data_IF_213882653638
#
_entry.id   IF_213882653638
#
_cell.length_a   1.000
_cell.length_b   1.000
_cell.length_c   1.000
_cell.angle_alpha   90.00
_cell.angle_beta   90.00
_cell.angle_gamma   90.00
#
_symmetry.space_group_name_H-M   'P 1'
#
loop_
_entity.id
_entity.type
_entity.pdbx_description
1 polymer ?
#
# COMPACT_ATOMS: atom_id res chain seq x y z
N UNK A 1 -14.40 9.47 23.20
CA UNK A 1 -14.09 9.33 21.78
C UNK A 1 -14.50 7.89 21.41
N UNK A 2 -14.51 7.55 20.03
CA UNK A 2 -15.41 6.03 19.92
C UNK A 2 -14.93 5.97 18.28
N UNK A 3 -13.58 5.68 18.41
CA UNK A 3 -12.94 5.27 16.95
C UNK A 3 -12.54 3.56 17.18
N UNK A 4 -13.10 2.44 17.18
CA UNK A 4 -12.72 1.63 17.15
C UNK A 4 -11.27 0.95 16.36
N UNK A 5 -11.04 1.94 15.06
CA UNK A 5 -9.64 1.53 14.71
C UNK A 5 -9.70 3.04 13.88
N UNK A 6 -8.56 3.99 14.00
CA UNK A 6 -8.08 4.65 13.35
C UNK A 6 -7.02 5.01 13.38
N UNK A 7 -6.59 5.54 11.70
CA UNK A 7 -4.62 5.97 11.52
C UNK A 7 -4.33 7.19 11.93
N UNK A 8 -5.40 7.91 12.72
CA UNK A 8 -4.95 9.34 13.72
C UNK A 8 -4.72 9.09 14.75
N UNK A 9 -3.59 8.98 15.51
CA UNK A 9 -3.77 8.41 16.86
C UNK A 9 -2.66 9.80 17.72
N UNK A 10 -2.54 10.89 17.07
CA UNK A 10 -1.55 11.27 17.80
C UNK A 10 -2.32 12.75 18.56
N UNK A 11 -3.64 13.05 17.56
CA UNK A 11 -4.33 13.84 18.12
C UNK A 11 -3.98 15.69 17.66
N UNK A 12 -2.58 15.10 17.05
CA UNK A 12 -2.41 16.59 16.15
C UNK A 12 -2.40 16.83 14.72
N UNK A 13 -3.09 15.97 14.00
CA UNK A 13 -3.40 16.08 12.65
C UNK A 13 -3.96 17.37 12.19
N UNK A 14 -5.60 17.35 12.52
CA UNK A 14 -5.98 18.78 11.94
C UNK A 14 -5.47 19.63 12.50
N UNK A 15 -4.98 20.20 13.94
CA UNK A 15 -4.26 20.90 14.54
C UNK A 15 -3.23 21.44 13.57
N UNK A 16 -2.44 20.93 13.66
CA UNK A 16 -1.07 21.25 12.78
C UNK A 16 -1.73 21.62 11.49
N UNK A 17 -2.52 20.94 10.30
CA UNK A 17 -2.90 22.09 9.54
C UNK A 17 -3.27 22.97 9.52
N UNK A 18 -4.32 23.49 10.59
CA UNK A 18 -4.62 24.99 10.86
C UNK A 18 -3.54 25.70 11.30
N UNK A 19 -2.65 25.18 12.10
CA UNK A 19 -1.42 26.18 12.18
C UNK A 19 0.04 26.63 11.51
N UNK A 20 -0.20 25.81 10.38
CA UNK A 20 0.66 25.76 9.24
C UNK A 20 -0.75 26.34 7.94
N UNK A 21 -1.63 26.99 7.89
CA UNK A 21 -2.89 27.16 6.85
C UNK A 21 -2.72 29.07 7.32
N UNK A 22 -2.79 30.04 6.84
CA UNK A 22 -2.97 30.92 6.34
C UNK A 22 -4.68 30.99 6.87
N UNK A 23 -5.43 30.13 6.80
CA UNK A 23 -7.08 30.20 6.47
C UNK A 23 -7.64 28.80 7.24
N UNK A 24 -8.13 28.42 7.95
CA UNK A 24 -9.09 27.39 8.05
C UNK A 24 -10.38 27.81 7.90
N UNK A 25 -11.58 27.02 7.31
CA UNK A 25 -13.12 27.31 7.29
C UNK A 25 -13.29 25.68 8.01
N UNK A 26 -14.15 25.31 8.35
CA UNK A 26 -15.11 24.58 9.00
C UNK A 26 -16.27 24.83 9.01
N UNK A 27 -16.94 23.36 7.94
CA UNK A 27 -18.33 23.28 8.55
C UNK A 27 -18.76 21.95 8.99
N UNK A 28 -19.83 21.67 10.09
CA UNK A 28 -19.98 20.08 10.60
C UNK A 28 -21.59 20.22 10.53
N UNK A 29 -22.18 19.15 10.14
CA UNK A 29 -23.61 18.94 10.32
C UNK A 29 -23.86 17.86 11.45
N UNK A 30 -24.39 18.05 13.01
CA UNK A 30 -24.79 17.29 13.49
C UNK A 30 -25.67 17.74 14.63
N UNK A 31 -26.01 17.05 15.05
CA UNK A 31 -27.33 17.12 16.04
C UNK A 31 -28.40 18.27 15.57
N UNK A 32 -28.96 17.69 14.80
CA UNK A 32 -29.93 18.60 13.66
C UNK A 32 -29.63 19.48 13.11
N UNK A 33 -28.19 20.04 13.04
CA UNK A 33 -28.17 21.74 12.47
C UNK A 33 -26.76 21.55 12.05
N UNK A 34 -26.62 22.54 11.02
CA UNK A 34 -25.46 23.04 10.47
C UNK A 34 -24.40 23.77 11.51
N UNK A 35 -22.97 23.94 11.64
CA UNK A 35 -22.50 24.71 11.94
C UNK A 35 -20.82 25.00 11.82
N UNK A 36 -20.84 26.24 11.98
CA UNK A 36 -19.56 26.62 11.12
C UNK A 36 -18.16 27.10 11.94
N UNK A 37 -17.20 27.16 12.00
CA UNK A 37 -16.31 28.35 12.39
C UNK A 37 -14.68 27.64 11.45
N UNK A 38 -14.44 29.25 11.56
CA UNK A 38 -13.26 29.86 10.71
C UNK A 38 -11.91 30.21 11.92
N UNK A 39 -11.06 29.96 10.86
CA UNK A 39 -9.51 30.20 12.15
C UNK A 39 -8.74 30.81 10.62
N UNK A 40 -7.78 31.57 11.82
CA UNK A 40 -6.95 32.39 10.83
C UNK A 40 -5.25 32.29 11.72
N UNK A 41 -4.17 31.48 11.02
CA UNK A 41 -3.25 31.07 11.21
C UNK A 41 -3.21 30.22 12.82
N UNK A 42 -3.84 29.27 12.82
CA UNK A 42 -4.24 28.36 14.35
C UNK A 42 -5.56 28.72 14.82
N UNK A 43 -5.43 30.61 14.93
CA UNK A 43 -7.03 31.05 16.08
C UNK A 43 -8.18 31.17 15.44
N UNK A 44 -8.81 30.62 16.23
CA UNK A 44 -10.73 31.12 15.98
C UNK A 44 -10.58 32.29 15.80
N UNK A 45 -11.71 32.93 14.59
CA UNK A 45 -12.13 34.19 14.28
C UNK A 45 -13.35 34.35 15.07
N UNK A 46 -13.87 33.45 15.32
CA UNK A 46 -15.13 33.93 16.45
C UNK A 46 -15.53 32.50 16.84
N UNK A 47 -16.68 32.09 17.95
CA UNK A 47 -16.93 31.31 18.48
C UNK A 47 -18.15 30.25 17.26
N UNK A 48 -18.01 29.17 17.84
CA UNK A 48 -18.29 28.30 16.73
C UNK A 48 -20.26 28.72 16.21
N UNK A 49 -20.91 29.06 15.39
CA UNK A 49 -21.93 29.39 15.09
C UNK A 49 -22.97 28.35 14.54
N UNK A 50 -23.76 28.18 15.08
CA UNK A 50 -25.21 27.84 14.71
C UNK A 50 -26.02 28.55 13.50
N UNK A 51 -26.69 27.60 12.62
CA UNK A 51 -27.15 27.88 11.62
C UNK A 51 -28.32 26.75 11.04
N UNK A 52 -29.18 26.79 10.42
CA UNK A 52 -30.30 25.93 9.99
C UNK A 52 -30.34 24.69 10.62
N UNK A 53 -31.52 23.97 10.78
CA UNK A 53 -32.13 22.55 10.78
C UNK A 53 -31.66 21.85 10.04
N UNK A 54 -30.71 20.65 10.22
CA UNK A 54 -30.83 19.81 8.83
C UNK A 54 -30.75 18.27 9.17
N UNK A 55 -31.07 17.35 8.49
CA UNK A 55 -30.96 15.82 8.45
C UNK A 55 -29.74 15.18 8.06
N UNK A 56 -29.25 16.28 7.24
CA UNK A 56 -27.59 15.64 6.69
C UNK A 56 -26.73 15.45 8.21
N UNK A 57 -26.04 14.69 7.49
CA UNK A 57 -24.53 14.51 8.72
C UNK A 57 -22.95 14.57 7.94
N UNK A 58 -22.22 15.22 8.54
CA UNK A 58 -20.74 15.26 7.68
C UNK A 58 -20.12 16.41 8.12
N UNK A 59 -18.50 16.47 7.90
CA UNK A 59 -17.84 17.64 7.85
C UNK A 59 -17.17 17.70 7.13
N UNK A 60 -16.95 19.31 6.49
CA UNK A 60 -16.23 20.02 5.89
C UNK A 60 -15.24 20.36 6.49
N UNK A 61 -13.75 20.64 5.70
CA UNK A 61 -12.43 21.26 6.10
C UNK A 61 -12.65 21.73 4.66
N UNK A 62 -12.01 22.88 4.76
CA UNK A 62 -11.37 23.56 3.73
C UNK A 62 -10.27 24.59 4.32
N UNK A 63 -8.98 24.52 3.23
CA UNK A 63 -7.84 24.94 3.81
C UNK A 63 -7.36 25.76 3.39
N UNK A 64 -5.84 26.64 3.26
CA UNK A 64 -5.44 27.38 2.52
C UNK A 64 -3.85 27.34 2.71
N UNK A 65 -3.26 26.48 2.50
CA UNK A 65 -1.38 26.89 2.72
C UNK A 65 -1.04 27.37 2.82
N UNK A 66 -0.08 28.21 4.21
CA UNK A 66 0.27 29.01 4.31
C UNK A 66 1.73 29.26 2.95
N UNK A 67 1.62 30.79 2.05
CA UNK A 67 2.96 31.27 1.56
C UNK A 67 4.17 31.14 2.46
N UNK A 68 4.14 32.06 3.38
CA UNK A 68 5.21 31.85 4.15
C UNK A 68 5.58 30.92 5.02
N UNK A 69 5.37 29.88 5.12
CA UNK A 69 5.55 28.16 5.25
C UNK A 69 6.36 27.71 4.13
N UNK A 70 5.21 27.48 3.17
CA UNK A 70 5.42 26.69 2.21
C UNK A 70 6.56 26.89 0.85
N UNK A 71 7.30 26.84 0.58
CA UNK A 71 7.82 26.96 -0.74
C UNK A 71 6.83 26.88 -1.94
N UNK A 72 5.49 25.83 -2.11
CA UNK A 72 4.53 26.52 -2.74
C UNK A 72 3.42 25.58 -2.55
N UNK A 73 2.57 26.67 -2.91
CA UNK A 73 0.75 26.66 -2.19
C UNK A 73 0.29 25.54 -3.43
N UNK A 74 0.69 25.08 -4.32
CA UNK A 74 0.20 24.83 -5.97
C UNK A 74 0.09 23.19 -5.63
N UNK A 75 -1.26 22.34 -5.39
CA UNK A 75 -1.86 21.28 -5.25
C UNK A 75 -1.66 20.13 -6.60
N UNK A 76 -0.64 18.94 -6.71
CA UNK A 76 -0.96 18.23 -7.57
C UNK A 76 -2.04 17.19 -7.91
N UNK A 77 -2.42 17.39 -8.47
CA UNK A 77 -3.90 16.57 -9.00
C UNK A 77 -3.79 15.41 -9.30
N UNK A 78 -2.29 15.09 -9.23
CA UNK A 78 -2.10 13.51 -9.74
C UNK A 78 -1.34 12.84 -8.56
N UNK A 79 -0.86 13.97 -7.60
CA UNK A 79 -0.22 12.81 -6.16
C UNK A 79 -1.61 12.81 -5.25
N UNK A 80 -2.68 13.62 -5.36
CA UNK A 80 -3.97 13.45 -4.61
C UNK A 80 -4.53 11.91 -5.36
N UNK A 81 -4.54 12.41 -6.50
CA UNK A 81 -5.59 11.44 -7.58
C UNK A 81 -4.97 10.00 -7.00
N UNK A 82 -3.70 9.91 -6.75
CA UNK A 82 -3.22 8.64 -6.64
C UNK A 82 -3.30 8.13 -5.62
N UNK A 83 -3.19 9.03 -4.33
CA UNK A 83 -3.57 8.97 -2.95
C UNK A 83 -4.91 8.29 -2.35
N UNK A 84 -5.79 8.97 -3.21
CA UNK A 84 -6.94 8.75 -2.74
C UNK A 84 -7.28 7.44 -3.29
N UNK A 85 -7.16 6.99 -4.78
CA UNK A 85 -7.69 5.54 -5.57
C UNK A 85 -6.95 4.96 -4.81
N UNK A 86 -5.39 4.75 -3.81
CA UNK A 86 -4.99 3.80 -2.92
C UNK A 86 -5.89 3.62 -1.77
N UNK A 87 -6.87 4.72 -0.87
CA UNK A 87 -7.93 4.98 -0.11
C UNK A 87 -8.93 3.99 -0.48
N UNK A 88 -9.49 4.22 -1.86
CA UNK A 88 -10.39 3.40 -2.00
C UNK A 88 -9.90 1.70 -2.19
N UNK A 89 -9.16 1.83 -2.72
CA UNK A 89 -8.52 0.08 -2.56
C UNK A 89 -8.60 -0.42 -1.18
N UNK A 90 -8.55 0.43 -0.11
CA UNK A 90 -8.00 -0.09 0.92
C UNK A 90 -8.94 -0.26 2.31
N UNK A 91 -10.63 0.34 1.20
CA UNK A 91 -11.85 0.73 2.07
C UNK A 91 -12.86 0.46 0.94
N UNK A 92 -12.76 -1.15 0.80
CA UNK A 92 -14.58 -1.74 0.30
C UNK A 92 -15.29 -1.09 0.15
N UNK A 93 -15.97 -0.48 -0.94
CA UNK A 93 -17.66 0.12 -1.13
C UNK A 93 -17.20 1.75 -0.70
N UNK A 94 -15.92 1.88 -0.80
CA UNK A 94 -15.98 3.49 -0.40
C UNK A 94 -15.65 4.34 -1.60
N UNK A 95 -16.71 4.98 -1.79
CA UNK A 95 -16.55 6.23 -2.91
C UNK A 95 -15.79 7.26 -2.59
N UNK A 96 -14.56 7.36 -2.95
CA UNK A 96 -14.20 8.74 -3.13
C UNK A 96 -14.02 9.53 -4.54
N UNK A 97 -14.62 10.69 -4.52
CA UNK A 97 -14.52 12.01 -5.51
C UNK A 97 -13.21 12.95 -5.20
N UNK A 98 -12.86 13.30 -6.93
CA UNK A 98 -11.89 14.28 -6.86
C UNK A 98 -12.51 15.12 -7.54
N UNK A 99 -12.17 16.45 -7.69
CA UNK A 99 -12.59 17.08 -8.51
C UNK A 99 -11.47 18.47 -8.35
N UNK A 100 -10.90 18.76 -9.50
CA UNK A 100 -10.07 19.94 -9.75
C UNK A 100 -10.72 21.07 -10.51
N UNK A 101 -11.04 22.12 -9.92
CA UNK A 101 -11.69 23.14 -10.23
C UNK A 101 -10.96 24.27 -10.69
N UNK A 102 -9.90 24.52 -10.87
CA UNK A 102 -9.07 25.61 -11.42
C UNK A 102 -9.23 25.14 -12.58
N UNK A 103 -9.04 26.68 -13.47
CA UNK A 103 -9.40 26.98 -14.86
C UNK A 103 -8.31 26.16 -15.63
N UNK A 104 -7.23 26.37 -15.72
CA UNK A 104 -6.34 25.25 -16.33
C UNK A 104 -6.58 23.61 -16.59
N UNK A 105 -7.07 23.35 -15.46
CA UNK A 105 -7.86 21.72 -15.63
C UNK A 105 -9.13 21.86 -16.39
N UNK A 106 -10.03 22.46 -16.71
CA UNK A 106 -11.23 22.89 -16.95
C UNK A 106 -10.72 22.43 -18.78
N UNK A 107 -9.55 23.13 -19.11
CA UNK A 107 -8.93 23.70 -20.46
C UNK A 107 -8.66 21.95 -21.58
N UNK A 108 -8.75 20.84 -20.34
CA UNK A 108 -8.03 19.77 -20.41
C UNK A 108 -8.92 18.55 -20.62
N UNK A 109 -10.16 19.11 -19.85
CA UNK A 109 -11.34 18.11 -19.36
C UNK A 109 -11.79 17.84 -21.11
N UNK A 110 -11.60 16.11 -21.67
CA UNK A 110 -12.34 15.64 -22.14
C UNK A 110 -10.92 15.61 -23.63
N UNK A 111 -9.86 16.04 -23.23
CA UNK A 111 -8.16 15.74 -24.47
C UNK A 111 -8.24 14.26 -24.46
N UNK A 112 -8.57 13.57 -23.41
CA UNK A 112 -8.13 11.95 -23.21
C UNK A 112 -9.36 11.13 -23.99
N UNK A 113 -10.46 11.62 -24.27
CA UNK A 113 -11.59 11.07 -25.11
C UNK A 113 -11.97 11.40 -26.71
N UNK A 114 -11.47 10.65 -27.13
CA UNK A 114 -11.38 11.20 -28.68
C UNK A 114 -13.53 11.36 -29.10
N UNK A 115 -13.68 12.89 -29.18
CA UNK A 115 -15.04 12.83 -29.39
C UNK A 115 -15.63 13.75 -28.64
N UNK A 116 -15.14 14.20 -27.28
CA UNK A 116 -15.88 15.03 -26.02
C UNK A 116 -15.93 16.36 -26.88
N UNK A 117 -17.16 16.92 -26.89
CA UNK A 117 -17.43 18.28 -27.13
C UNK A 117 -16.81 19.09 -25.87
N UNK A 118 -15.68 20.23 -26.20
CA UNK A 118 -15.32 21.22 -25.15
C UNK A 118 -16.57 21.84 -24.11
N UNK A 119 -16.23 20.45 -23.14
CA UNK A 119 -17.30 20.39 -21.79
C UNK A 119 -16.85 21.24 -20.60
N UNK A 120 -17.14 22.53 -20.68
CA UNK A 120 -16.30 23.32 -19.15
C UNK A 120 -16.57 22.93 -18.02
N UNK A 121 -16.48 21.63 -17.95
CA UNK A 121 -16.74 20.59 -16.63
C UNK A 121 -15.52 20.67 -16.00
N UNK A 122 -15.48 20.65 -14.95
CA UNK A 122 -14.30 20.57 -14.07
C UNK A 122 -13.55 19.18 -14.05
N UNK A 123 -12.56 19.00 -14.42
CA UNK A 123 -11.60 17.80 -14.47
C UNK A 123 -11.67 16.80 -13.21
N UNK A 124 -12.81 16.08 -13.19
CA UNK A 124 -13.38 14.97 -12.21
C UNK A 124 -13.06 13.68 -12.53
N UNK A 125 -12.79 12.99 -10.93
CA UNK A 125 -12.26 11.15 -11.40
C UNK A 125 -13.02 10.89 -9.97
N UNK A 126 -13.76 9.97 -10.67
CA UNK A 126 -14.41 9.26 -9.40
C UNK A 126 -13.78 7.84 -8.64
N UNK A 127 -13.64 6.86 -7.84
CA UNK A 127 -12.90 6.20 -7.02
C UNK A 127 -14.06 5.18 -6.44
N UNK A 128 -14.18 3.74 -7.23
CA UNK A 128 -14.87 3.06 -6.25
C UNK A 128 -14.28 1.58 -6.17
N UNK A 129 -13.98 0.53 -5.59
CA UNK A 129 -13.57 -0.63 -5.76
C UNK A 129 -14.24 -1.88 -4.82
N UNK A 130 -15.13 -3.01 -5.26
CA UNK A 130 -15.86 -3.08 -4.68
C UNK A 130 -14.75 -4.84 -4.44
N UNK A 131 -13.81 -5.04 -5.39
CA UNK A 131 -12.93 -5.96 -4.65
C UNK A 131 -11.70 -5.50 -3.77
N UNK A 132 -11.68 -4.00 -3.18
CA UNK A 132 -10.37 -3.40 -2.62
C UNK A 132 -9.05 -4.17 -3.22
N UNK A 133 -8.35 -4.48 -2.01
CA UNK A 133 -6.95 -4.89 -2.12
C UNK A 133 -6.79 -5.94 -3.46
N UNK A 134 -7.74 -6.62 -4.00
CA UNK A 134 -7.41 -7.54 -4.85
C UNK A 134 -7.31 -6.49 -5.92
N UNK A 135 -8.43 -5.52 -6.04
CA UNK A 135 -8.68 -4.54 -7.41
C UNK A 135 -7.02 -3.61 -7.38
N UNK A 136 -6.89 -3.65 -6.05
CA UNK A 136 -5.45 -2.98 -6.24
C UNK A 136 -4.61 -3.51 -6.75
N UNK A 137 -4.04 -4.99 -6.18
CA UNK A 137 -2.93 -5.85 -6.92
C UNK A 137 -3.47 -5.96 -8.47
N UNK A 138 -4.37 -6.62 -8.95
CA UNK A 138 -4.65 -6.72 -10.38
C UNK A 138 -4.41 -5.05 -11.23
N UNK A 139 -4.86 -4.15 -10.78
CA UNK A 139 -4.15 -2.75 -11.22
C UNK A 139 -2.69 -2.39 -10.97
N UNK A 140 -1.83 -2.88 -10.40
CA UNK A 140 -0.67 -2.73 -10.03
C UNK A 140 -0.08 -3.76 -10.92
N UNK A 141 -0.60 -5.08 -11.28
CA UNK A 141 -0.39 -5.77 -11.82
C UNK A 141 0.16 -5.87 -13.43
N UNK A 142 -1.18 -4.97 -13.72
CA UNK A 142 -1.29 -4.44 -15.43
C UNK A 142 -0.19 -3.60 -15.76
N UNK A 143 0.52 -2.66 -14.92
CA UNK A 143 1.37 -2.35 -15.93
C UNK A 143 2.80 -3.03 -15.90
N UNK A 144 2.60 -4.44 -15.12
CA UNK A 144 4.17 -5.47 -14.91
C UNK A 144 4.24 -6.21 -16.05
N UNK A 145 3.29 -6.08 -17.10
CA UNK A 145 3.22 -7.21 -17.31
C UNK A 145 2.19 -8.62 -17.19
N UNK A 146 2.88 -10.01 -18.18
CA UNK A 146 2.31 -10.83 -18.06
C UNK A 146 2.29 -11.59 -16.40
N UNK A 147 1.08 -12.22 -16.03
CA UNK A 147 0.65 -12.79 -14.67
C UNK A 147 1.57 -14.47 -14.62
N UNK A 148 1.75 -14.70 -13.79
CA UNK A 148 2.51 -16.48 -13.51
C UNK A 148 1.56 -17.15 -13.64
N UNK A 149 0.01 -16.94 -12.90
CA UNK A 149 -1.23 -17.55 -12.53
C UNK A 149 -2.41 -16.59 -12.98
N UNK A 150 -3.40 -17.28 -13.26
CA UNK A 150 -4.38 -16.34 -13.11
C UNK A 150 -5.13 -15.51 -12.29
N UNK A 151 -5.24 -16.61 -10.85
CA UNK A 151 -5.78 -16.07 -9.85
C UNK A 151 -5.10 -14.86 -8.90
N UNK A 152 -5.48 -13.89 -8.48
CA UNK A 152 -5.29 -13.03 -7.76
C UNK A 152 -5.67 -13.73 -5.75
N UNK A 153 -4.62 -14.19 -5.11
CA UNK A 153 -4.49 -14.99 -3.98
C UNK A 153 -5.15 -13.55 -2.54
N UNK A 154 -6.37 -13.50 -2.77
CA UNK A 154 -6.88 -12.76 -1.49
C UNK A 154 -7.20 -13.58 -0.15
N UNK A 155 -6.54 -12.73 0.97
CA UNK A 155 -6.53 -13.52 2.17
C UNK A 155 -7.42 -12.43 3.37
N UNK A 156 -8.05 -12.86 4.42
CA UNK A 156 -8.60 -11.84 5.21
C UNK A 156 -8.81 -12.88 6.20
N UNK A 157 -8.60 -12.18 7.89
CA UNK A 157 -8.24 -12.79 9.09
C UNK A 157 -8.68 -11.84 10.14
N UNK A 158 -9.72 -12.02 10.67
CA UNK A 158 -9.81 -11.21 11.73
C UNK A 158 -9.36 -11.85 13.36
N UNK A 159 -8.84 -11.22 14.26
CA UNK A 159 -9.31 -11.58 15.55
C UNK A 159 -9.60 -10.62 16.59
N UNK A 160 -10.92 -10.35 16.59
CA UNK A 160 -12.16 -9.91 17.76
C UNK A 160 -11.48 -9.55 19.25
N UNK A 161 -11.16 -10.73 19.69
CA UNK A 161 -10.42 -10.07 21.53
C UNK A 161 -9.42 -9.60 21.13
N UNK A 162 -8.50 -9.31 20.38
CA UNK A 162 -7.16 -8.72 19.94
C UNK A 162 -7.51 -7.13 19.25
N UNK A 163 -8.89 -7.21 18.63
CA UNK A 163 -9.37 -5.92 18.00
C UNK A 163 -8.64 -6.01 16.77
N UNK A 164 -7.64 -7.13 15.99
CA UNK A 164 -6.68 -7.33 14.63
C UNK A 164 -7.99 -7.68 13.79
N UNK A 165 -7.42 -7.14 12.96
CA UNK A 165 -7.99 -7.44 11.05
C UNK A 165 -6.83 -7.12 10.15
N UNK A 166 -6.59 -8.34 9.11
CA UNK A 166 -5.76 -8.44 8.18
C UNK A 166 -6.05 -8.86 7.07
N UNK A 167 -6.14 -7.97 5.73
CA UNK A 167 -6.39 -8.65 4.01
C UNK A 167 -4.80 -8.56 4.04
N UNK A 168 -5.08 -9.35 3.04
CA UNK A 168 -3.60 -9.87 2.08
C UNK A 168 -4.19 -10.21 0.86
N UNK A 169 -3.92 -9.20 -0.25
CA UNK A 169 -4.12 -9.87 -1.67
C UNK A 169 -2.42 -9.89 -2.10
N UNK A 170 -2.61 -11.01 -3.52
CA UNK A 170 -0.85 -10.73 -3.42
C UNK A 170 -1.18 -11.93 -5.19
N UNK A 171 -0.49 -11.75 -6.21
CA UNK A 171 0.03 -11.88 -7.31
C UNK A 171 1.46 -12.36 -8.06
N UNK A 172 1.71 -13.18 -8.24
CA UNK A 172 3.27 -13.23 -9.13
C UNK A 172 3.02 -12.53 -10.46
N UNK A 173 4.17 -11.93 -11.31
CA UNK A 173 3.77 -11.11 -12.36
C UNK A 173 5.70 -12.05 -13.03
N UNK A 174 5.35 -11.98 -14.17
CA UNK A 174 7.00 -12.25 -14.93
C UNK A 174 8.18 -11.56 -14.72
N UNK A 175 8.15 -10.47 -14.36
CA UNK A 175 9.08 -9.46 -13.96
C UNK A 175 9.85 -10.09 -13.30
N UNK A 176 10.86 -9.19 -12.37
CA UNK A 176 11.59 -8.94 -11.55
C UNK A 176 11.88 -8.27 -10.48
N UNK A 177 10.79 -7.97 -10.39
CA UNK A 177 10.99 -6.27 -9.20
C UNK A 177 10.15 -7.39 -8.13
N UNK A 178 10.42 -6.85 -6.73
CA UNK A 178 8.92 -7.18 -5.82
C UNK A 178 8.70 -5.62 -5.61
N UNK A 179 7.46 -5.77 -5.40
CA UNK A 179 6.42 -4.82 -4.78
C UNK A 179 5.53 -5.12 -4.06
N UNK A 180 5.97 -5.38 -2.37
CA UNK A 180 5.30 -5.86 -1.26
C UNK A 180 4.67 -4.38 -0.64
N UNK A 181 3.87 -4.14 -0.71
CA UNK A 181 3.03 -2.65 -0.17
C UNK A 181 2.34 -3.20 1.02
N UNK A 182 3.05 -2.58 2.24
CA UNK A 182 2.25 -2.73 3.71
C UNK A 182 1.54 -1.93 4.20
N UNK A 183 0.18 -1.53 5.09
CA UNK A 183 -0.11 -0.51 5.26
C UNK A 183 -0.58 -0.94 6.54
N UNK A 184 -0.95 -0.06 7.59
CA UNK A 184 -1.61 -0.05 9.00
C UNK A 184 -2.68 0.62 9.27
N UNK A 185 -3.81 0.73 9.32
CA UNK A 185 -4.83 1.47 9.47
C UNK A 185 -4.81 2.75 7.90
N UNK A 186 -4.67 1.90 7.38
CA UNK A 186 -4.71 2.72 6.02
C UNK A 186 -3.69 3.71 5.54
N UNK A 187 -2.25 3.63 6.30
CA UNK A 187 -1.34 4.70 6.38
C UNK A 187 -0.19 3.18 5.79
N UNK A 188 0.44 3.96 5.30
CA UNK A 188 1.61 2.97 3.79
C UNK A 188 2.22 3.46 5.07
N UNK A 189 2.89 2.17 5.26
CA UNK A 189 4.47 2.02 5.78
C UNK A 189 5.54 1.42 4.68
N UNK A 190 6.02 2.97 4.51
CA UNK A 190 7.15 2.46 3.48
C UNK A 190 8.54 1.68 3.88
N UNK A 191 8.81 1.69 5.01
CA UNK A 191 9.79 1.20 5.51
C UNK A 191 9.31 -0.77 6.56
N UNK A 192 8.18 -0.90 6.08
CA UNK A 192 7.48 -2.18 6.32
C UNK A 192 7.08 -2.23 7.90
N UNK A 193 8.03 -2.80 8.70
CA UNK A 193 7.33 -3.55 10.33
C UNK A 193 6.78 -5.02 10.45
N UNK A 194 6.82 -4.94 11.78
CA UNK A 194 6.24 -6.18 12.23
C UNK A 194 5.02 -6.75 11.76
N UNK A 195 4.29 -6.38 10.82
CA UNK A 195 3.15 -7.00 9.96
C UNK A 195 3.89 -7.86 8.69
N UNK A 196 4.73 -7.10 7.66
CA UNK A 196 5.35 -7.12 6.96
C UNK A 196 6.44 -8.23 6.81
N UNK A 197 7.29 -8.13 8.13
CA UNK A 197 7.99 -9.61 8.56
C UNK A 197 7.67 -10.51 8.90
N UNK A 198 6.39 -10.57 9.51
CA UNK A 198 5.00 -11.82 9.70
C UNK A 198 5.22 -12.21 8.06
N UNK A 199 4.29 -12.05 6.87
CA UNK A 199 4.25 -12.05 5.93
C UNK A 199 5.60 -12.61 5.34
N UNK A 200 6.36 -12.20 5.28
CA UNK A 200 7.87 -12.61 4.66
C UNK A 200 8.47 -13.65 5.12
N UNK A 201 7.96 -14.02 6.45
CA UNK A 201 8.39 -15.58 7.01
C UNK A 201 7.61 -16.58 6.76
N UNK A 202 6.36 -15.90 7.05
CA UNK A 202 4.89 -16.89 6.76
C UNK A 202 5.19 -17.55 5.28
N UNK A 203 5.48 -16.57 4.07
CA UNK A 203 5.36 -16.88 2.52
C UNK A 203 6.63 -18.01 2.65
N UNK A 204 7.90 -17.34 2.62
CA UNK A 204 8.85 -18.24 2.88
C UNK A 204 9.43 -19.43 3.31
N UNK A 205 8.81 -19.85 4.59
CA UNK A 205 8.20 -21.09 4.79
C UNK A 205 7.60 -21.96 4.53
N UNK A 206 6.36 -21.50 3.83
CA UNK A 206 5.13 -22.10 3.07
C UNK A 206 5.58 -22.43 2.16
N UNK A 207 6.33 -21.51 0.81
CA UNK A 207 6.59 -21.74 -0.40
C UNK A 207 7.69 -22.72 -0.41
N UNK A 208 8.36 -22.97 0.43
CA UNK A 208 9.59 -24.08 0.63
C UNK A 208 9.55 -25.18 1.19
N UNK A 209 8.12 -25.36 2.63
CA UNK A 209 7.06 -26.68 2.80
C UNK A 209 6.63 -27.11 1.83
N UNK A 210 5.71 -26.33 1.00
CA UNK A 210 5.20 -26.99 -0.05
C UNK A 210 5.94 -27.56 -1.35
N UNK A 211 7.01 -26.65 -1.82
CA UNK A 211 8.02 -26.85 -2.74
C UNK A 211 8.61 -28.74 -2.67
N UNK A 212 8.97 -28.65 -0.88
CA UNK A 212 9.54 -30.17 -0.68
C UNK A 212 8.50 -31.21 -0.36
N UNK A 213 7.31 -30.99 -0.08
CA UNK A 213 6.15 -31.89 0.53
C UNK A 213 5.42 -32.21 -1.50
N UNK A 214 5.59 -31.19 -2.31
CA UNK A 214 5.16 -31.82 -3.79
C UNK A 214 6.11 -32.33 -4.78
N UNK A 215 7.42 -32.21 -3.84
CA UNK A 215 8.69 -32.91 -4.70
C UNK A 215 8.93 -31.96 -6.13
N UNK A 216 8.77 -30.85 -5.79
CA UNK A 216 8.94 -29.86 -6.72
C UNK A 216 10.74 -29.70 -6.47
N UNK A 217 10.41 -28.95 -5.15
CA UNK A 217 12.10 -28.86 -4.90
C UNK A 217 12.55 -30.53 -4.77
N UNK A 218 13.86 -30.65 -5.43
CA UNK A 218 14.43 -32.55 -4.99
C UNK A 218 15.25 -32.01 -3.78
N UNK A 219 15.74 -33.43 -3.25
CA UNK A 219 16.01 -33.26 -1.41
C UNK A 219 17.54 -32.75 -1.12
N UNK A 220 18.48 -32.35 -2.54
CA UNK A 220 19.65 -32.64 -2.60
C UNK A 220 19.70 -30.81 -3.31
N UNK A 221 18.88 -30.11 -3.51
CA UNK A 221 18.82 -28.75 -3.75
C UNK A 221 18.21 -27.82 -2.55
N UNK A 222 19.22 -26.89 -2.77
CA UNK A 222 18.84 -25.95 -1.76
C UNK A 222 17.73 -25.01 -1.38
N UNK A 223 16.79 -24.54 -0.56
CA UNK A 223 15.90 -24.04 -0.03
C UNK A 223 15.83 -22.82 -0.70
N UNK A 224 15.00 -22.19 -1.75
CA UNK A 224 14.97 -21.19 -1.61
C UNK A 224 14.42 -20.30 -1.14
N UNK A 225 15.34 -18.88 -1.73
CA UNK A 225 15.97 -18.27 -0.44
C UNK A 225 13.82 -16.79 -0.70
N UNK A 226 14.00 -16.10 0.51
CA UNK A 226 13.13 -15.50 0.65
C UNK A 226 12.66 -14.37 -0.80
N UNK A 227 13.82 -13.68 -1.12
CA UNK A 227 14.32 -12.98 -2.45
C UNK A 227 14.03 -14.20 -3.85
N UNK A 228 14.43 -14.88 -3.94
CA UNK A 228 14.29 -16.14 -4.98
C UNK A 228 12.60 -16.07 -4.84
N UNK A 229 11.95 -16.30 -3.69
CA UNK A 229 9.97 -16.35 -3.58
C UNK A 229 9.76 -15.32 -4.18
N UNK A 230 9.95 -14.02 -3.75
CA UNK A 230 9.31 -12.50 -4.26
C UNK A 230 10.18 -12.03 -5.00
N UNK A 231 10.65 -12.36 -5.79
CA UNK A 231 10.58 -11.99 -7.28
C UNK A 231 9.40 -12.36 -7.99
N UNK A 232 9.44 -10.75 -8.80
CA UNK A 232 7.64 -10.84 -9.49
C UNK A 232 6.62 -10.67 -8.26
N UNK A 233 7.05 -10.59 -7.61
CA UNK A 233 5.88 -10.74 -6.33
C UNK A 233 5.03 -9.21 -6.24
N UNK A 234 3.56 -9.19 -6.73
CA UNK A 234 2.98 -7.98 -5.90
C UNK A 234 1.72 -8.11 -5.27
N UNK A 235 2.09 -7.55 -4.03
CA UNK A 235 1.55 -8.21 -2.34
C UNK A 235 1.03 -6.65 -1.73
N UNK A 236 -0.19 -6.60 -1.43
CA UNK A 236 -0.33 -5.26 -0.85
C UNK A 236 -1.41 -6.45 0.69
N UNK A 237 -0.88 -5.79 1.47
CA UNK A 237 -0.54 -6.08 3.36
C UNK A 237 -1.51 -5.01 3.78
N UNK A 238 -2.58 -5.25 4.24
CA UNK A 238 -3.50 -4.42 5.50
C UNK A 238 -3.73 -4.96 6.83
N UNK A 239 -3.25 -4.52 7.38
CA UNK A 239 -3.44 -4.83 8.79
C UNK A 239 -3.95 -3.38 9.67
N UNK A 240 -5.07 -3.84 10.43
CA UNK A 240 -5.72 -2.93 10.86
C UNK A 240 -6.16 -3.62 12.41
N UNK A 241 -5.59 -2.20 13.78
CA UNK A 241 -5.84 -2.89 14.66
C UNK A 241 -6.08 -0.94 15.64
N UNK A 242 -6.70 -1.19 17.10
CA UNK A 242 -7.04 -0.61 17.44
C UNK A 242 -5.50 0.54 18.47
N UNK A 243 -4.60 0.06 18.88
CA UNK A 243 -3.57 0.55 19.31
C UNK A 243 -2.17 0.23 18.71
N UNK A 244 -2.58 1.12 17.18
CA UNK A 244 -0.79 0.87 16.42
C UNK A 244 0.40 1.60 17.44
N UNK A 245 1.23 1.48 17.16
CA UNK A 245 2.69 1.67 17.29
C UNK A 245 3.63 1.92 16.26
N UNK A 246 3.57 3.39 16.14
CA UNK A 246 4.61 3.62 14.51
C UNK A 246 5.99 4.16 15.49
N UNK A 247 7.33 4.05 14.45
CA UNK A 247 8.40 4.38 14.61
C UNK A 247 8.07 5.78 14.12
N UNK A 248 7.98 6.54 15.00
CA UNK A 248 8.51 8.17 14.41
C UNK A 248 6.69 8.83 13.79
N UNK A 249 6.56 10.09 14.35
CA UNK A 249 5.75 10.61 13.66
C UNK A 249 4.93 10.52 11.93
N UNK A 250 5.31 9.90 11.30
CA UNK A 250 5.56 9.92 9.96
C UNK A 250 4.98 8.48 9.46
N UNK A 251 4.72 7.69 10.74
CA UNK A 251 4.64 6.35 10.01
C UNK A 251 5.24 5.28 9.09
N UNK A 252 6.13 5.58 8.97
CA UNK A 252 7.03 4.79 8.27
C UNK A 252 7.34 3.47 8.33
N UNK A 253 6.87 2.79 9.25
CA UNK A 253 7.19 1.66 10.09
C UNK A 253 6.00 1.21 11.49
N UNK A 254 5.68 0.32 11.28
CA UNK A 254 4.75 -0.87 12.26
C UNK A 254 5.54 -1.61 13.80
N UNK A 255 5.32 -1.01 14.86
CA UNK A 255 6.26 -2.25 15.69
C UNK A 255 5.68 -2.83 16.98
N UNK A 256 4.16 -2.84 17.18
CA UNK A 256 3.34 -3.91 17.09
C UNK A 256 3.89 -5.44 17.09
N UNK A 257 4.32 -6.22 18.22
CA UNK A 257 5.00 -7.43 17.90
C UNK A 257 3.60 -8.49 18.00
N UNK A 258 2.81 -8.05 18.28
CA UNK A 258 1.27 -8.98 18.19
C UNK A 258 1.00 -8.46 16.75
N UNK A 259 0.91 -8.39 15.64
CA UNK A 259 1.00 -7.98 14.24
C UNK A 259 1.92 -8.96 13.72
N UNK A 260 3.07 -8.97 13.93
CA UNK A 260 3.64 -10.04 13.51
C UNK A 260 3.04 -11.69 13.99
N UNK A 261 2.95 -12.05 14.92
CA UNK A 261 2.89 -13.24 14.89
C UNK A 261 1.32 -13.26 14.50
N UNK A 262 0.10 -12.66 14.52
CA UNK A 262 -0.87 -12.53 14.03
C UNK A 262 -0.89 -12.52 12.33
N UNK A 263 -0.14 -11.87 11.60
CA UNK A 263 0.16 -12.36 10.00
C UNK A 263 0.49 -13.16 9.98
N UNK A 264 1.77 -13.56 10.35
CA UNK A 264 2.27 -15.10 10.53
C UNK A 264 1.31 -16.19 10.48
N UNK A 265 0.53 -15.96 11.34
CA UNK A 265 -0.58 -17.29 11.71
C UNK A 265 -1.53 -17.35 10.53
N UNK A 266 -1.93 -15.88 10.53
CA UNK A 266 -3.27 -15.98 9.26
C UNK A 266 -2.55 -16.44 7.23
N UNK A 267 -1.44 -15.59 7.37
CA UNK A 267 -0.88 -15.92 6.06
C UNK A 267 -0.37 -17.31 6.32
N UNK A 268 -0.19 -18.42 7.23
CA UNK A 268 0.21 -19.46 7.17
C UNK A 268 -0.76 -20.64 7.20
N UNK A 269 -2.01 -20.13 7.83
CA UNK A 269 -3.17 -20.65 7.39
C UNK A 269 -4.25 -20.85 6.02
N UNK A 270 -4.50 -19.87 5.67
CA UNK A 270 -4.76 -19.71 4.62
C UNK A 270 -4.32 -19.99 3.23
N UNK A 271 -3.04 -19.68 3.35
CA UNK A 271 -2.24 -19.47 1.84
C UNK A 271 -1.74 -21.19 1.94
N UNK A 272 -1.51 -21.82 3.10
CA UNK A 272 -1.32 -23.75 2.89
C UNK A 272 -2.82 -23.96 2.18
N UNK A 273 -4.03 -23.55 2.54
CA UNK A 273 -5.38 -24.25 2.24
C UNK A 273 -5.72 -23.80 0.68
N UNK A 274 -4.60 -22.46 0.41
CA UNK A 274 -5.05 -21.96 -1.04
C UNK A 274 -4.00 -22.41 -2.03
N UNK A 275 -2.96 -22.61 -1.52
CA UNK A 275 -1.65 -23.88 -2.03
C UNK A 275 -2.43 -25.18 -2.76
N UNK A 276 -2.97 -26.21 -1.17
CA UNK A 276 -3.24 -27.44 -1.67
C UNK A 276 -4.85 -27.32 -2.53
N UNK A 277 -5.49 -26.48 -2.64
CA UNK A 277 -6.82 -26.06 -3.40
C UNK A 277 -6.21 -25.90 -5.02
N UNK A 278 -4.86 -25.14 -4.87
CA UNK A 278 -4.70 -24.48 -6.36
C UNK A 278 -3.57 -25.22 -6.48
N UNK A 279 -2.99 -26.85 -7.00
CA UNK A 279 -1.96 -27.40 -6.98
C UNK A 279 -1.16 -26.71 -8.38
N UNK A 280 -1.65 -26.62 -9.36
CA UNK A 280 -1.10 -26.09 -10.75
C UNK A 280 -0.21 -24.46 -10.59
N UNK A 281 -1.20 -23.63 -9.97
CA UNK A 281 -1.01 -22.20 -9.88
C UNK A 281 0.21 -22.33 -8.59
N UNK A 282 0.04 -23.15 -7.76
CA UNK A 282 1.35 -23.23 -6.65
C UNK A 282 2.19 -23.97 -7.30
N UNK A 283 2.45 -24.58 -8.30
CA UNK A 283 3.61 -25.48 -8.84
C UNK A 283 4.06 -24.06 -9.87
N UNK A 284 3.27 -23.27 -10.69
CA UNK A 284 3.70 -22.26 -11.40
C UNK A 284 4.92 -20.92 -10.55
N UNK A 285 4.28 -20.94 -9.21
CA UNK A 285 4.86 -19.81 -8.36
C UNK A 285 5.96 -20.57 -8.01
N UNK A 286 6.05 -21.79 -7.48
CA UNK A 286 7.68 -22.53 -7.46
C UNK A 286 8.24 -22.34 -8.66
N UNK A 287 7.79 -23.01 -9.65
CA UNK A 287 8.78 -23.04 -9.99
C UNK A 287 9.24 -21.50 -11.02
N UNK A 288 8.96 -20.12 -10.49
CA UNK A 288 9.46 -18.78 -10.91
C UNK A 288 10.23 -18.92 -9.85
N UNK A 289 9.90 -19.16 -8.46
CA UNK A 289 11.23 -19.24 -7.38
C UNK A 289 12.45 -20.10 -7.76
N UNK A 290 12.08 -21.45 -8.32
CA UNK A 290 13.25 -22.18 -8.66
C UNK A 290 14.13 -20.95 -9.64
N UNK A 291 13.13 -20.86 -11.03
CA UNK A 291 14.13 -20.02 -11.83
C UNK A 291 14.72 -18.86 -11.55
N UNK A 292 14.18 -18.25 -10.67
CA UNK A 292 15.33 -16.50 -9.71
C UNK A 292 16.31 -17.19 -9.14
N UNK A 293 16.08 -18.43 -8.11
CA UNK A 293 17.50 -18.97 -7.34
C UNK A 293 17.92 -19.30 -8.70
N UNK A 294 18.22 -20.12 -9.47
CA UNK A 294 19.09 -20.62 -10.42
C UNK A 294 19.90 -19.61 -11.14
N UNK A 295 18.99 -18.17 -11.30
CA UNK A 295 19.79 -17.31 -11.73
C UNK A 295 20.41 -16.37 -11.13
N UNK A 296 20.19 -16.53 -9.80
CA UNK A 296 21.01 -15.73 -8.53
C UNK A 296 22.66 -16.46 -8.07
N UNK A 297 22.51 -17.90 -8.78
CA UNK A 297 23.64 -18.54 -8.42
C UNK A 297 24.57 -18.54 -9.74
N UNK A 298 23.77 -18.55 -10.67
CA UNK A 298 24.77 -18.68 -11.95
C UNK A 298 25.29 -17.36 -11.95
N UNK A 299 24.68 -16.14 -11.60
CA UNK A 299 25.40 -14.60 -11.57
C UNK A 299 26.10 -14.72 -9.82
N UNK A 300 26.56 -15.56 -9.11
CA UNK A 300 27.31 -15.25 -8.17
C UNK A 300 28.64 -16.27 -8.74
N UNK A 301 28.10 -17.18 -9.34
CA UNK A 301 29.65 -18.18 -9.69
C UNK A 301 30.39 -17.12 -11.53
N UNK A 302 29.64 -16.38 -11.66
CA UNK A 302 30.38 -15.55 -13.17
C UNK A 302 30.64 -14.56 -12.31
N UNK A 303 30.53 -13.97 -11.06
CA UNK A 303 30.91 -12.72 -10.75
C UNK A 303 32.36 -13.22 -9.82
N UNK A 304 32.26 -14.35 -9.31
CA UNK A 304 33.54 -15.48 -8.24
C UNK A 304 34.38 -15.38 -9.54
N UNK A 305 34.31 -16.29 -10.39
CA UNK A 305 35.00 -16.76 -11.65
C UNK A 305 36.18 -15.25 -12.27
N UNK A 306 35.17 -13.70 -12.38
CA UNK A 306 35.61 -12.60 -13.10
C UNK A 306 37.01 -12.51 -11.84
N UNK A 307 36.40 -12.61 -10.59
CA UNK A 307 37.15 -11.94 -9.27
C UNK A 307 38.48 -12.72 -9.53
N UNK A 308 38.59 -14.42 -9.70
CA UNK A 308 39.54 -15.40 -9.25
C UNK A 308 40.53 -14.64 -11.00
N UNK A 309 39.80 -14.66 -12.02
CA UNK A 309 41.12 -14.26 -13.16
C UNK A 309 41.34 -12.78 -12.96
N UNK A 310 40.67 -11.96 -12.02
CA UNK A 310 41.44 -10.88 -11.74
C UNK A 310 42.27 -10.38 -10.77
N UNK A 311 42.45 -11.93 -10.19
CA UNK A 311 43.57 -12.05 -8.80
C UNK A 311 44.79 -12.97 -8.97
N UNK A 312 44.49 -13.92 -10.43
CA UNK A 312 45.38 -14.48 -11.15
C UNK A 312 46.29 -14.05 -12.33
N UNK A 313 45.43 -12.56 -12.72
CA UNK A 313 46.12 -11.80 -13.65
C UNK A 313 47.15 -10.93 -13.08
N UNK A 314 46.67 -10.20 -11.80
CA UNK A 314 47.94 -9.26 -10.73
C UNK A 314 48.66 -10.22 -10.59
N UNK A 315 48.64 -11.79 -10.17
CA UNK A 315 49.75 -12.63 -9.80
C UNK A 315 50.72 -13.04 -10.67
N UNK A 316 50.70 -13.07 -11.98
CA UNK A 316 51.21 -13.14 -13.29
C UNK A 316 51.88 -12.13 -13.87
N UNK A 317 53.02 -11.41 -13.13
CA UNK A 317 54.05 -10.42 -13.58
C UNK A 317 55.19 -11.41 -13.74
N UNK A 318 56.19 -11.30 -14.67
CA UNK A 318 56.84 -12.20 -15.72
C UNK A 318 58.51 -12.62 -14.96
N UNK A 319 58.71 -13.39 -14.67
CA UNK A 319 59.60 -14.25 -13.98
C UNK A 319 60.01 -14.99 -15.16
N UNK A 320 60.77 -15.17 -16.11
CA UNK A 320 61.80 -15.81 -17.46
C UNK A 320 60.85 -15.38 -18.81
#
# INVERSE_FOLDING_TARGET
>A
GGYAVSGGLHGVGVSVVNALSSKVAVEVRTDGHRWTQDYKMGVPTAPLAQHEATQETGTSVTFWADPDIFETTEYSFETLSRRFQEMAFLNKGLTIKLTDERESAKATAGADEAGADEKDEAKTVTYHYEGGIVDFVKYLNARKGDVVHPTIIGLEAEDKDKSLSLEVAMQWNSGYSEGVYSFANIIHTHEGGTHEEGFRAALTSLINKYARDKKLLREKDDNLTGDDIREGLTAIISVKLSEPQFEGQTKTKLGNTEAKTFVQKAVYEHLNDWLDRNPNEAADIVRKGIQAATARVAARKARDLTRRKGLLETASLPGK
#
